data_IF_953130332216
#
_entry.id   IF_953130332216
#
_cell.length_a   1.000
_cell.length_b   1.000
_cell.length_c   1.000
_cell.angle_alpha   90.00
_cell.angle_beta   90.00
_cell.angle_gamma   90.00
#
_symmetry.space_group_name_H-M   'P 1'
#
loop_
_entity.id
_entity.type
_entity.pdbx_description
1 polymer ?
#
# COMPACT_ATOMS: atom_id res chain seq x y z
N UNK A 1 -8.67 -11.67 17.32
CA UNK A 1 -8.79 -11.65 18.26
C UNK A 1 -8.27 -13.07 19.17
N UNK A 2 -6.77 -13.38 19.43
CA UNK A 2 -6.43 -14.44 19.61
C UNK A 2 -5.33 -14.02 20.69
N UNK A 3 -4.88 -14.98 21.90
CA UNK A 3 -3.63 -14.94 22.80
C UNK A 3 -2.14 -14.17 22.51
N UNK A 4 -1.74 -14.02 21.53
CA UNK A 4 -1.13 -13.52 20.84
C UNK A 4 -1.49 -11.86 20.98
N UNK A 5 -2.51 -11.73 20.07
CA UNK A 5 -2.89 -10.23 20.16
C UNK A 5 -3.40 -9.66 21.59
N UNK A 6 -3.53 -10.66 22.66
CA UNK A 6 -3.60 -9.84 24.18
C UNK A 6 -2.66 -9.38 24.55
N UNK A 7 -1.41 -10.19 24.28
CA UNK A 7 0.05 -10.01 24.94
C UNK A 7 -0.05 -10.10 26.23
N UNK A 8 -0.59 -10.72 27.06
CA UNK A 8 -0.95 -11.01 28.78
C UNK A 8 0.51 -11.01 29.29
N UNK A 9 1.02 -11.76 28.00
CA UNK A 9 2.58 -12.76 28.98
C UNK A 9 4.11 -11.89 28.87
N UNK A 10 3.77 -11.09 27.46
CA UNK A 10 4.81 -9.94 27.37
C UNK A 10 4.94 -8.78 28.06
N UNK A 11 3.03 -8.41 28.51
CA UNK A 11 2.81 -7.33 29.93
C UNK A 11 3.80 -7.76 31.20
N UNK A 12 3.28 -9.17 31.43
CA UNK A 12 3.97 -9.28 32.90
C UNK A 12 5.68 -9.45 32.93
N UNK A 13 6.42 -9.86 31.44
CA UNK A 13 8.22 -9.96 31.79
C UNK A 13 8.21 -8.46 31.71
N UNK A 14 7.93 -7.30 31.67
CA UNK A 14 8.63 -6.37 31.43
C UNK A 14 8.43 -5.29 32.81
N UNK A 15 9.41 -5.19 33.41
CA UNK A 15 9.35 -4.30 34.31
C UNK A 15 8.66 -3.18 34.13
N UNK A 16 8.19 -2.43 35.27
CA UNK A 16 7.66 -1.02 34.97
C UNK A 16 9.01 0.15 34.76
N UNK A 17 8.50 0.92 33.99
CA UNK A 17 9.73 1.37 33.02
C UNK A 17 10.41 0.74 32.17
N UNK A 18 10.33 -0.18 31.50
CA UNK A 18 11.24 -0.93 30.59
C UNK A 18 10.70 -0.81 28.91
N UNK A 19 11.51 -1.36 28.66
CA UNK A 19 10.49 -1.29 26.76
C UNK A 19 10.51 -2.90 26.37
N UNK A 20 9.68 -2.69 25.54
CA UNK A 20 9.47 -4.18 24.65
C UNK A 20 9.51 -4.47 23.28
N UNK A 21 10.85 -3.32 22.93
CA UNK A 21 11.47 -3.62 21.90
C UNK A 21 12.42 -5.26 21.41
N UNK A 22 12.54 -5.67 22.63
CA UNK A 22 13.66 -7.12 22.70
C UNK A 22 12.84 -8.18 23.18
N UNK A 23 12.14 -8.21 23.46
CA UNK A 23 11.04 -9.05 24.05
C UNK A 23 10.74 -9.82 23.00
N UNK A 24 10.03 -11.46 23.11
CA UNK A 24 10.24 -12.48 22.25
C UNK A 24 8.79 -12.03 21.13
N UNK A 25 7.99 -11.72 21.95
CA UNK A 25 6.10 -11.29 21.33
C UNK A 25 6.85 -10.29 20.17
N UNK A 26 7.52 -9.29 20.38
CA UNK A 26 7.78 -8.15 19.94
C UNK A 26 8.91 -8.30 18.38
N UNK A 27 9.61 -9.32 18.98
CA UNK A 27 11.03 -9.49 17.52
C UNK A 27 10.02 -10.86 16.54
N UNK A 28 9.16 -11.81 17.27
CA UNK A 28 8.70 -12.86 16.82
C UNK A 28 7.19 -11.94 15.71
N UNK A 29 6.76 -10.78 15.94
CA UNK A 29 5.73 -10.33 14.98
C UNK A 29 5.95 -9.13 14.33
N UNK A 30 7.66 -8.20 14.63
CA UNK A 30 7.39 -6.95 14.44
C UNK A 30 7.91 -7.22 12.61
N UNK A 31 8.03 -8.04 11.82
CA UNK A 31 7.54 -8.32 10.49
C UNK A 31 6.35 -7.95 9.92
N UNK A 32 5.29 -8.65 10.70
CA UNK A 32 4.09 -8.92 10.04
C UNK A 32 3.50 -8.35 10.75
N UNK A 33 2.84 -8.17 12.45
CA UNK A 33 2.29 -7.53 12.73
C UNK A 33 2.13 -5.64 12.81
N UNK A 34 2.92 -5.39 11.99
CA UNK A 34 2.63 -3.63 11.66
C UNK A 34 2.90 -3.49 9.75
N UNK A 35 1.92 -2.43 9.24
CA UNK A 35 1.45 -2.43 7.97
C UNK A 35 2.62 -1.33 7.79
N UNK A 36 3.18 -1.81 6.58
CA UNK A 36 4.52 -0.62 6.33
C UNK A 36 3.88 -0.02 5.11
N UNK A 37 3.84 1.27 5.49
CA UNK A 37 3.19 2.57 4.52
C UNK A 37 3.97 2.48 3.07
N UNK A 38 3.66 2.63 1.94
CA UNK A 38 4.23 2.90 0.90
C UNK A 38 3.99 4.50 0.45
N UNK A 39 3.99 5.67 1.23
CA UNK A 39 4.14 6.93 0.82
C UNK A 39 4.87 7.44 2.14
N UNK A 40 4.06 7.32 3.32
CA UNK A 40 4.96 8.18 4.69
C UNK A 40 6.04 8.18 4.95
N UNK A 41 6.62 8.90 5.14
CA UNK A 41 7.91 8.94 5.65
C UNK A 41 7.75 9.27 7.20
N UNK A 42 8.72 8.47 7.97
CA UNK A 42 8.89 8.33 9.29
C UNK A 42 10.20 9.13 10.06
N UNK A 43 11.36 8.91 8.97
CA UNK A 43 12.23 9.46 9.32
C UNK A 43 12.19 11.19 10.16
N UNK A 44 13.15 11.30 11.17
CA UNK A 44 13.38 12.35 11.75
C UNK A 44 13.57 13.56 10.80
N UNK A 45 13.84 14.42 11.22
CA UNK A 45 13.65 15.80 10.44
C UNK A 45 15.09 15.56 9.55
N UNK A 46 16.28 15.51 10.13
CA UNK A 46 17.85 15.24 10.15
C UNK A 46 18.08 14.71 8.90
N UNK A 47 17.46 13.36 8.96
CA UNK A 47 17.48 12.05 8.05
C UNK A 47 16.37 12.26 6.56
N UNK A 48 15.41 13.05 7.23
CA UNK A 48 15.13 13.16 6.00
C UNK A 48 15.24 14.43 5.13
N UNK A 49 16.06 15.43 5.57
CA UNK A 49 16.61 16.43 4.58
C UNK A 49 17.61 16.23 4.22
N UNK A 50 18.84 14.87 4.87
CA UNK A 50 19.69 14.72 4.03
C UNK A 50 19.30 13.67 2.67
N UNK A 51 18.17 13.25 2.89
CA UNK A 51 17.30 12.05 2.02
C UNK A 51 16.68 13.33 0.65
N UNK A 52 16.86 14.24 0.83
CA UNK A 52 16.70 15.35 0.09
C UNK A 52 15.36 16.03 -0.09
N UNK A 53 14.84 16.57 1.45
CA UNK A 53 13.69 16.59 1.85
C UNK A 53 12.26 16.57 0.82
N UNK A 54 12.16 15.73 0.41
CA UNK A 54 10.95 15.46 -0.21
C UNK A 54 9.15 15.19 0.27
N UNK A 55 8.99 16.56 0.03
CA UNK A 55 7.46 16.27 0.76
C UNK A 55 6.19 15.11 -0.11
N UNK A 56 5.29 15.08 0.56
CA UNK A 56 4.61 13.19 0.18
C UNK A 56 3.95 14.04 -1.05
N UNK A 57 3.85 14.73 -1.77
CA UNK A 57 3.28 14.99 -3.17
C UNK A 57 4.36 14.23 -3.97
N UNK A 58 4.96 14.82 -3.47
CA UNK A 58 6.77 14.44 -4.94
C UNK A 58 6.71 12.65 -4.52
N UNK A 59 6.99 12.54 -3.30
CA UNK A 59 6.87 10.90 -3.04
C UNK A 59 6.37 10.34 -4.26
N UNK A 60 4.79 10.39 -3.75
CA UNK A 60 3.46 9.58 -4.71
C UNK A 60 3.10 10.08 -6.08
N UNK A 61 4.35 11.02 -6.42
CA UNK A 61 4.57 11.33 -7.70
C UNK A 61 5.25 9.99 -8.29
N UNK A 62 6.58 9.83 -7.79
CA UNK A 62 7.04 8.59 -7.98
C UNK A 62 6.75 7.55 -8.10
N UNK A 63 5.66 7.31 -7.20
CA UNK A 63 5.20 6.21 -6.65
C UNK A 63 4.27 5.65 -8.01
N UNK A 64 2.83 6.67 -8.48
CA UNK A 64 2.50 6.32 -9.29
C UNK A 64 2.65 5.88 -10.54
N UNK A 65 3.92 6.50 -10.94
CA UNK A 65 5.19 6.77 -12.18
C UNK A 65 5.38 5.38 -12.79
N UNK A 66 6.02 5.03 -11.01
CA UNK A 66 6.32 3.76 -11.25
C UNK A 66 5.21 2.61 -11.38
N UNK A 67 4.60 2.55 -10.59
CA UNK A 67 3.19 1.65 -10.95
C UNK A 67 2.63 1.55 -12.54
N UNK A 68 3.25 2.59 -13.28
CA UNK A 68 2.88 2.49 -14.71
C UNK A 68 3.70 2.17 -15.51
N UNK A 69 5.16 2.08 -14.98
CA UNK A 69 6.07 1.21 -15.69
C UNK A 69 6.16 -0.23 -15.50
N UNK A 70 6.12 -0.51 -14.41
CA UNK A 70 5.75 -2.09 -13.70
C UNK A 70 4.39 -2.62 -14.10
N UNK A 71 3.41 -1.92 -14.53
CA UNK A 71 2.53 -2.53 -15.09
C UNK A 71 2.47 -3.55 -16.24
N UNK A 72 1.88 -4.64 -15.92
CA UNK A 72 1.53 -5.81 -17.04
C UNK A 72 0.43 -5.92 -17.10
N UNK A 73 -0.73 -5.69 -18.38
CA UNK A 73 -2.05 -6.34 -18.50
C UNK A 73 -2.12 -7.62 -18.43
N UNK A 74 -3.16 -7.74 -17.20
CA UNK A 74 -3.64 -9.24 -17.20
C UNK A 74 -3.94 -10.03 -18.13
N UNK A 75 -3.78 -11.08 -19.05
CA UNK A 75 -4.15 -12.10 -19.79
C UNK A 75 -5.59 -11.94 -19.95
N UNK A 76 -6.59 -11.29 -20.90
CA UNK A 76 -7.68 -11.67 -21.23
C UNK A 76 -7.82 -12.35 -22.18
N UNK A 77 -9.34 -13.33 -22.16
CA UNK A 77 -9.35 -14.60 -23.58
C UNK A 77 -9.92 -13.04 -24.51
N UNK A 78 -9.23 -13.15 -25.82
CA UNK A 78 -9.86 -12.78 -27.01
C UNK A 78 -11.32 -12.27 -27.01
N UNK A 79 -12.23 -13.65 -26.96
CA UNK A 79 -13.40 -13.64 -27.53
C UNK A 79 -14.00 -12.23 -26.76
N UNK A 80 -13.78 -12.87 -25.27
CA UNK A 80 -14.23 -11.70 -24.39
C UNK A 80 -13.81 -10.54 -24.77
N UNK A 81 -12.64 -10.12 -24.97
CA UNK A 81 -11.92 -8.54 -25.39
C UNK A 81 -13.02 -8.35 -26.86
N UNK A 82 -12.82 -9.12 -27.41
CA UNK A 82 -14.05 -8.66 -28.76
C UNK A 82 -15.18 -8.39 -28.44
N UNK A 83 -15.85 -9.40 -28.11
CA UNK A 83 -17.18 -9.20 -27.26
C UNK A 83 -17.48 -7.56 -26.85
N UNK A 84 -16.81 -6.83 -26.11
CA UNK A 84 -16.36 -6.23 -24.91
C UNK A 84 -16.26 -5.13 -26.22
N UNK A 85 -15.51 -5.21 -27.18
CA UNK A 85 -15.18 -3.45 -27.91
C UNK A 85 -16.26 -3.60 -28.98
N UNK A 86 -17.56 -4.64 -29.53
CA UNK A 86 -17.97 -4.73 -30.50
C UNK A 86 -19.41 -4.31 -29.49
N UNK A 87 -19.41 -4.57 -27.82
CA UNK A 87 -20.69 -3.96 -27.38
C UNK A 87 -20.14 -2.28 -26.77
N UNK A 88 -18.94 -1.38 -26.92
CA UNK A 88 -18.95 -0.74 -26.55
C UNK A 88 -19.12 0.27 -28.03
N UNK A 89 -18.65 -0.06 -28.91
CA UNK A 89 -18.63 0.52 -30.27
C UNK A 89 -20.18 0.66 -30.68
N UNK A 90 -21.20 -0.31 -30.47
CA UNK A 90 -22.70 -0.32 -30.67
C UNK A 90 -23.25 0.61 -29.50
N UNK A 91 -22.77 1.10 -28.32
CA UNK A 91 -23.40 2.03 -27.40
C UNK A 91 -22.65 2.84 -27.87
N UNK A 92 -21.78 3.52 -28.59
CA UNK A 92 -21.30 5.15 -28.73
C UNK A 92 -22.22 5.03 -29.53
N UNK A 93 -22.03 4.50 -30.75
CA UNK A 93 -23.25 4.78 -31.65
C UNK A 93 -24.38 5.02 -31.09
N UNK A 94 -25.35 4.10 -30.14
CA UNK A 94 -26.71 4.27 -29.77
C UNK A 94 -26.73 5.42 -28.98
N UNK A 95 -25.99 6.15 -28.14
CA UNK A 95 -25.95 7.55 -27.17
C UNK A 95 -25.56 8.14 -28.03
N UNK A 96 -24.76 8.40 -29.03
CA UNK A 96 -24.11 9.42 -30.06
C UNK A 96 -23.57 10.33 -29.67
N UNK A 97 -22.88 11.38 -29.69
CA UNK A 97 -22.07 12.36 -29.39
C UNK A 97 -22.57 13.70 -28.84
N UNK A 98 -23.70 13.62 -28.46
CA UNK A 98 -24.44 14.10 -27.62
C UNK A 98 -23.65 14.50 -26.21
N UNK A 99 -23.20 15.66 -26.05
CA UNK A 99 -22.84 16.54 -24.70
C UNK A 99 -24.69 16.27 -24.04
N UNK A 100 -24.16 16.16 -22.59
CA UNK A 100 -25.03 16.54 -22.79
C UNK A 100 -26.05 18.14 -22.19
#
# INVERSE_FOLDING_TARGET
VNEAELAVEALGAVPTGGHFFGEPHTLERYATAFYQPMLSNWQNYEAWQEAGGLDTTARATRLWKKALEDHVEPTMDISVREALEAYVARRREAIGQGEP
#
